data_IF_675912455740
#
_entry.id   IF_675912455740
#
_cell.length_a   1.000
_cell.length_b   1.000
_cell.length_c   1.000
_cell.angle_alpha   90.00
_cell.angle_beta   90.00
_cell.angle_gamma   90.00
#
_symmetry.space_group_name_H-M   'P 1'
#
loop_
_entity.id
_entity.type
_entity.pdbx_description
1 polymer ?
#
# COMPACT_ATOMS: atom_id res chain seq x y z
N UNK A 1 -34.31 10.52 -5.55
CA UNK A 1 -35.63 9.76 -6.07
C UNK A 1 -35.21 8.10 -6.20
N UNK A 2 -35.28 7.50 -5.30
CA UNK A 2 -34.59 6.22 -5.20
C UNK A 2 -36.15 5.03 -6.10
N UNK A 3 -35.74 4.85 -6.84
CA UNK A 3 -36.45 3.89 -7.67
C UNK A 3 -37.08 2.75 -6.92
N UNK A 4 -38.84 2.24 -6.71
CA UNK A 4 -39.06 1.52 -6.05
C UNK A 4 -38.65 -0.30 -5.82
N UNK A 5 -38.22 -0.33 -7.48
CA UNK A 5 -37.52 -1.79 -7.84
C UNK A 5 -36.53 -2.28 -7.40
N UNK A 6 -35.52 -1.20 -7.35
CA UNK A 6 -34.37 -1.82 -6.69
C UNK A 6 -34.61 -1.91 -5.17
N UNK A 7 -35.41 -1.73 -4.07
CA UNK A 7 -35.74 -1.71 -2.75
C UNK A 7 -35.90 -3.26 -3.30
N UNK A 8 -37.30 -3.97 -4.00
CA UNK A 8 -37.96 -5.43 -3.85
C UNK A 8 -36.96 -6.12 -5.03
N UNK A 9 -36.11 -6.01 -5.58
CA UNK A 9 -35.03 -7.05 -6.31
C UNK A 9 -33.65 -7.23 -4.81
N UNK A 10 -33.32 -6.15 -4.41
CA UNK A 10 -32.89 -6.39 -3.17
C UNK A 10 -32.88 -7.30 -2.10
N UNK A 11 -34.30 -7.41 -1.70
CA UNK A 11 -34.75 -7.86 -0.55
C UNK A 11 -35.41 -9.16 -0.81
N UNK A 12 -35.47 -9.29 -2.16
CA UNK A 12 -35.55 -10.60 -2.50
C UNK A 12 -34.29 -11.30 -2.97
N UNK A 13 -32.94 -10.68 -2.99
CA UNK A 13 -31.93 -11.40 -3.00
C UNK A 13 -30.83 -11.94 -1.89
N UNK A 14 -31.30 -11.11 -0.89
CA UNK A 14 -31.06 -10.87 0.68
C UNK A 14 -31.96 -12.02 1.40
N UNK A 15 -33.26 -12.65 0.91
CA UNK A 15 -33.45 -13.68 1.46
C UNK A 15 -33.19 -15.15 0.49
N UNK A 16 -32.41 -14.90 -0.86
CA UNK A 16 -32.37 -16.22 -1.48
C UNK A 16 -30.84 -16.37 -0.94
N UNK A 17 -30.25 -15.50 -0.90
CA UNK A 17 -28.46 -15.62 -0.41
C UNK A 17 -28.24 -15.78 0.95
N UNK A 18 -29.27 -15.55 1.79
CA UNK A 18 -28.88 -15.26 3.06
C UNK A 18 -27.96 -14.21 3.24
N UNK A 19 -27.52 -13.35 2.53
CA UNK A 19 -26.70 -12.23 2.90
C UNK A 19 -27.07 -10.86 2.80
N UNK A 20 -26.57 -9.91 3.75
CA UNK A 20 -26.89 -8.61 2.71
C UNK A 20 -26.48 -7.93 1.99
N UNK A 21 -27.69 -7.80 0.62
CA UNK A 21 -26.76 -7.43 -0.56
C UNK A 21 -26.24 -6.32 -0.46
N UNK A 22 -27.21 -5.75 0.34
CA UNK A 22 -26.37 -4.07 0.52
C UNK A 22 -25.53 -3.22 1.12
N UNK A 23 -25.60 -3.92 2.65
CA UNK A 23 -24.28 -3.87 3.16
C UNK A 23 -23.05 -4.29 1.83
N UNK A 24 -23.11 -5.42 1.28
CA UNK A 24 -21.93 -6.35 0.70
C UNK A 24 -22.06 -5.32 -0.59
N UNK A 25 -22.93 -4.95 -1.22
CA UNK A 25 -22.71 -4.08 -2.68
C UNK A 25 -22.26 -2.44 -2.52
N UNK A 26 -22.16 -1.77 -0.85
CA UNK A 26 -21.75 -0.82 -0.67
C UNK A 26 -20.29 -1.02 -0.70
N UNK A 27 -19.99 -2.37 0.70
CA UNK A 27 -18.58 -2.68 0.88
C UNK A 27 -18.01 -2.86 -0.14
N UNK A 28 -18.32 -3.75 -1.31
CA UNK A 28 -17.47 -3.77 -2.46
C UNK A 28 -17.45 -2.68 -3.59
N UNK A 29 -18.42 -1.55 -3.59
CA UNK A 29 -18.06 -0.26 -4.33
C UNK A 29 -16.87 0.45 -3.88
N UNK A 30 -17.48 0.39 -2.40
CA UNK A 30 -15.82 1.88 -1.58
C UNK A 30 -14.38 0.31 -1.90
N UNK A 31 -14.20 -0.95 -1.61
CA UNK A 31 -12.81 -1.46 -2.09
C UNK A 31 -12.93 -1.53 -3.35
N UNK A 32 -13.71 -1.64 -4.55
CA UNK A 32 -13.32 -1.35 -5.67
C UNK A 32 -12.91 -0.27 -6.19
N UNK A 33 -13.43 1.03 -5.78
CA UNK A 33 -12.95 2.39 -5.82
C UNK A 33 -11.39 2.25 -5.25
N UNK A 34 -11.17 2.06 -4.37
CA UNK A 34 -9.84 2.61 -3.86
C UNK A 34 -8.64 1.47 -4.67
N UNK A 35 -9.49 0.12 -5.17
CA UNK A 35 -8.39 -0.89 -5.89
C UNK A 35 -8.38 -0.32 -7.33
N UNK A 36 -9.49 0.59 -8.00
CA UNK A 36 -8.98 0.85 -9.07
C UNK A 36 -8.66 1.99 -9.00
N UNK A 37 -8.41 2.70 -7.94
CA UNK A 37 -7.60 4.42 -8.21
C UNK A 37 -6.20 3.67 -7.71
N UNK A 38 -5.88 2.77 -7.15
CA UNK A 38 -4.41 2.18 -7.15
C UNK A 38 -3.90 1.45 -8.55
N UNK A 39 -4.60 1.14 -9.19
CA UNK A 39 -4.23 0.59 -10.71
C UNK A 39 -4.19 1.39 -11.24
N UNK A 40 -4.97 2.67 -11.80
CA UNK A 40 -5.13 3.89 -12.30
C UNK A 40 -3.94 4.33 -12.26
N UNK A 41 -3.15 4.59 -10.73
CA UNK A 41 -1.77 5.04 -10.14
C UNK A 41 -0.65 4.59 -10.70
N UNK A 42 -1.03 3.35 -10.43
CA UNK A 42 0.54 2.40 -10.84
C UNK A 42 0.82 2.05 -12.32
N UNK A 43 0.04 2.43 -13.01
CA UNK A 43 -0.57 2.38 -14.38
C UNK A 43 0.65 3.43 -15.03
N UNK A 44 -0.24 4.82 -14.61
CA UNK A 44 0.09 6.26 -14.43
C UNK A 44 1.09 6.51 -14.07
N UNK A 45 1.67 5.77 -13.21
CA UNK A 45 3.39 6.32 -13.00
C UNK A 45 4.41 5.48 -13.38
N UNK A 46 4.26 4.28 -13.95
CA UNK A 46 4.73 3.19 -14.90
C UNK A 46 5.03 3.76 -16.31
N UNK A 47 3.94 4.25 -16.84
CA UNK A 47 3.81 4.89 -17.94
C UNK A 47 4.47 6.22 -18.29
N UNK A 48 4.48 6.86 -17.20
CA UNK A 48 5.00 8.62 -17.92
C UNK A 48 6.49 7.60 -16.81
N UNK A 49 7.19 7.14 -16.16
CA UNK A 49 8.78 6.86 -15.94
C UNK A 49 9.34 5.96 -17.53
N UNK A 50 8.23 5.30 -17.87
CA UNK A 50 8.77 5.27 -19.15
C UNK A 50 8.85 5.82 -20.25
N UNK A 51 8.03 7.00 -20.17
CA UNK A 51 8.24 8.07 -20.89
C UNK A 51 9.17 9.12 -20.69
N UNK A 52 9.19 9.31 -19.63
CA UNK A 52 10.38 10.70 -19.19
C UNK A 52 11.38 10.44 -18.62
N UNK A 53 11.80 9.34 -18.08
CA UNK A 53 13.06 8.67 -17.38
C UNK A 53 14.08 7.91 -18.38
N UNK A 54 15.19 8.00 -17.98
CA UNK A 54 16.14 7.06 -19.18
C UNK A 54 15.97 6.07 -18.28
N UNK A 55 16.25 5.00 -19.68
CA UNK A 55 16.02 3.61 -19.19
C UNK A 55 16.88 3.00 -18.28
N UNK A 56 17.97 3.09 -17.89
CA UNK A 56 19.15 3.05 -16.78
C UNK A 56 18.37 3.36 -15.52
N UNK A 57 17.81 4.87 -15.35
CA UNK A 57 16.78 5.22 -13.73
C UNK A 57 15.66 4.36 -13.76
N UNK A 58 15.02 4.37 -14.84
CA UNK A 58 13.91 3.13 -14.87
C UNK A 58 13.74 1.76 -14.16
N UNK A 59 14.79 1.03 -14.83
CA UNK A 59 15.39 -0.17 -14.48
C UNK A 59 16.17 -0.03 -12.88
N UNK A 60 16.62 0.95 -12.48
CA UNK A 60 16.48 0.97 -10.74
C UNK A 60 16.29 1.11 -10.34
N UNK A 61 15.27 1.80 -10.45
CA UNK A 61 14.01 1.82 -9.50
C UNK A 61 12.94 0.74 -9.51
N UNK A 62 12.51 -0.09 -10.88
CA UNK A 62 12.19 -0.96 -10.44
C UNK A 62 12.79 -2.31 -10.00
N UNK A 63 13.88 -2.30 -10.12
CA UNK A 63 15.37 -3.23 -9.25
C UNK A 63 14.92 -2.57 -7.83
N UNK A 64 15.19 -1.95 -7.43
CA UNK A 64 14.76 -1.37 -5.89
C UNK A 64 13.15 -1.49 -5.49
N UNK A 65 11.88 -1.30 -6.19
CA UNK A 65 10.76 -1.92 -5.54
C UNK A 65 10.97 -3.10 -5.76
N UNK A 66 11.52 -3.79 -6.10
CA UNK A 66 11.34 -5.31 -5.96
C UNK A 66 11.86 -6.11 -5.05
N UNK A 67 13.53 -5.61 -4.56
CA UNK A 67 13.73 -6.04 -3.31
C UNK A 67 12.86 -5.23 -2.30
N UNK A 68 12.21 -4.46 -2.38
CA UNK A 68 11.35 -3.84 -1.24
C UNK A 68 9.94 -4.86 -1.11
N UNK A 69 9.84 -5.36 -1.82
CA UNK A 69 8.89 -6.34 -2.07
C UNK A 69 9.17 -7.74 -1.30
N UNK A 70 10.31 -7.73 -1.88
CA UNK A 70 10.90 -8.80 -1.39
C UNK A 70 11.28 -9.16 0.09
N UNK A 71 11.26 -7.87 0.81
CA UNK A 71 11.70 -7.10 2.15
C UNK A 71 10.83 -7.51 3.14
N UNK A 72 9.27 -7.22 2.08
CA UNK A 72 7.66 -7.51 2.77
C UNK A 72 7.85 -8.33 3.78
N UNK A 73 8.14 -9.77 3.10
CA UNK A 73 8.37 -11.00 3.48
C UNK A 73 7.73 -10.37 5.34
N UNK A 74 8.98 -9.40 5.69
CA UNK A 74 9.24 -9.11 7.05
C UNK A 74 7.92 -8.25 7.42
N UNK A 75 7.15 -8.23 6.78
CA UNK A 75 6.19 -7.44 7.38
C UNK A 75 4.71 -7.73 8.19
N UNK A 76 5.07 -9.36 8.30
CA UNK A 76 4.12 -10.20 8.42
C UNK A 76 2.70 -10.19 8.05
N UNK A 77 2.31 -9.78 7.05
CA UNK A 77 1.01 -9.67 5.92
C UNK A 77 0.25 -10.56 6.17
N UNK A 78 0.50 -11.82 6.55
CA UNK A 78 -0.35 -12.93 6.94
C UNK A 78 -0.92 -13.09 8.15
N UNK A 79 -1.08 -12.17 8.85
CA UNK A 79 -1.70 -12.10 9.99
C UNK A 79 -2.88 -10.79 9.97
N UNK A 80 -2.97 -9.93 8.60
CA UNK A 80 -4.25 -9.34 8.15
C UNK A 80 -5.56 -9.49 8.32
N UNK A 81 -5.61 -10.81 7.89
CA UNK A 81 -6.97 -11.50 7.93
C UNK A 81 -7.22 -12.13 9.40
N UNK A 82 -6.33 -12.47 10.33
CA UNK A 82 -6.23 -12.61 11.81
C UNK A 82 -6.31 -11.56 12.80
N UNK A 83 -6.12 -10.54 12.06
CA UNK A 83 -6.50 -8.61 12.65
C UNK A 83 -7.84 -8.31 12.87
N UNK A 84 -8.51 -8.77 11.37
CA UNK A 84 -9.67 -8.31 10.82
C UNK A 84 -10.74 -9.03 11.71
N UNK A 85 -10.44 -10.28 11.66
CA UNK A 85 -11.67 -11.18 11.68
C UNK A 85 -11.71 -10.72 13.53
N UNK A 86 -10.41 -10.91 14.45
CA UNK A 86 -10.29 -10.94 15.40
C UNK A 86 -10.50 -9.47 16.63
N UNK A 87 -10.56 -8.16 15.77
CA UNK A 87 -11.38 -6.87 16.03
C UNK A 87 -13.08 -7.09 15.32
N UNK A 88 -13.42 -7.86 14.28
CA UNK A 88 -14.18 -7.60 14.15
C UNK A 88 -15.36 -8.53 15.23
N UNK A 89 -14.75 -9.43 15.68
CA UNK A 89 -15.35 -10.41 16.86
C UNK A 89 -15.44 -9.62 18.61
N UNK A 90 -15.00 -8.47 18.23
CA UNK A 90 -14.40 -7.35 19.71
C UNK A 90 -13.65 -7.77 19.90
N UNK A 91 -12.61 -8.50 19.61
CA UNK A 91 -11.35 -8.83 20.42
C UNK A 91 -10.15 -7.62 20.07
N UNK A 92 -9.91 -6.64 20.73
CA UNK A 92 -9.10 -5.79 20.28
C UNK A 92 -7.46 -6.09 20.52
N UNK A 93 -7.15 -7.03 21.64
CA UNK A 93 -5.99 -7.51 22.16
C UNK A 93 -5.07 -8.00 20.75
N UNK A 94 -5.78 -8.46 19.78
CA UNK A 94 -5.20 -8.93 18.93
C UNK A 94 -4.29 -8.41 17.81
N UNK A 95 -4.92 -6.96 17.81
CA UNK A 95 -4.43 -5.43 17.04
C UNK A 95 -2.99 -5.04 17.79
N UNK A 96 -3.13 -4.91 19.08
CA UNK A 96 -1.79 -5.06 20.51
C UNK A 96 -0.74 -5.73 19.84
N UNK A 97 -0.99 -7.50 19.96
CA UNK A 97 0.01 -8.12 19.59
C UNK A 97 0.34 -8.43 18.44
N UNK A 98 -0.16 -7.80 17.14
CA UNK A 98 -0.05 -7.93 15.55
C UNK A 98 0.77 -6.98 15.70
N UNK A 99 0.76 -5.19 16.14
CA UNK A 99 1.67 -4.54 15.98
C UNK A 99 2.98 -5.01 16.61
N UNK A 100 3.28 -5.18 18.00
CA UNK A 100 4.19 -5.72 19.25
C UNK A 100 4.85 -6.97 17.75
N UNK A 101 4.09 -8.05 17.19
CA UNK A 101 4.84 -8.64 16.34
C UNK A 101 5.43 -8.45 14.83
N UNK A 102 4.94 -7.30 14.18
CA UNK A 102 5.38 -6.66 13.51
C UNK A 102 6.28 -5.12 13.62
N UNK A 103 6.35 -4.39 14.96
CA UNK A 103 7.39 -3.77 15.48
C UNK A 103 8.78 -4.71 15.82
N UNK A 104 8.60 -6.37 16.16
CA UNK A 104 9.75 -6.99 16.18
C UNK A 104 10.62 -7.55 14.96
N UNK A 105 9.52 -7.96 13.71
CA UNK A 105 10.09 -8.53 12.78
C UNK A 105 10.16 -7.59 11.76
N UNK A 106 9.67 -6.30 11.39
CA UNK A 106 9.89 -5.46 10.41
C UNK A 106 11.35 -5.03 10.25
N UNK A 107 12.30 -4.54 11.24
CA UNK A 107 13.29 -4.38 11.30
C UNK A 107 14.21 -5.72 10.56
N UNK A 108 14.15 -6.65 10.82
CA UNK A 108 14.95 -7.54 9.97
C UNK A 108 14.96 -7.55 7.91
N UNK A 109 13.36 -6.61 7.64
CA UNK A 109 13.49 -6.42 6.50
C UNK A 109 14.40 -5.52 6.17
N UNK A 110 14.27 -4.18 7.50
CA UNK A 110 15.13 -3.26 6.84
C UNK A 110 16.65 -3.46 6.75
N UNK A 111 17.28 -4.89 8.08
CA UNK A 111 18.31 -5.14 8.07
C UNK A 111 18.43 -5.30 6.72
N UNK A 112 18.18 -6.41 5.85
CA UNK A 112 18.15 -7.12 4.69
C UNK A 112 18.17 -6.08 3.56
N UNK A 113 17.15 -4.96 3.69
CA UNK A 113 17.83 -3.86 2.53
C UNK A 113 18.86 -2.77 3.11
N UNK A 114 19.18 -2.98 3.83
CA UNK A 114 20.50 -2.37 4.26
C UNK A 114 21.69 -2.96 3.95
N UNK A 115 21.67 -4.44 4.36
CA UNK A 115 22.92 -5.54 3.53
C UNK A 115 22.83 -5.33 2.18
N UNK A 116 21.82 -5.47 1.36
CA UNK A 116 21.58 -4.78 -0.13
C UNK A 116 22.30 -3.73 -0.65
N UNK A 117 21.91 -2.44 0.04
CA UNK A 117 22.99 -1.01 -0.01
C UNK A 117 23.94 -1.37 -0.01
N UNK A 118 24.76 -2.06 1.25
CA UNK A 118 26.35 -2.08 1.40
C UNK A 118 26.71 -2.88 0.22
N UNK A 119 26.30 -3.65 -0.09
CA UNK A 119 26.63 -4.67 -1.47
C UNK A 119 26.84 -3.47 -2.51
N UNK A 120 25.64 -2.92 -2.82
CA UNK A 120 25.56 -1.94 -4.22
C UNK A 120 26.31 -0.72 -4.11
N UNK A 121 26.86 -0.28 -3.20
CA UNK A 121 28.33 0.72 -2.23
C UNK A 121 28.91 0.14 -2.66
N UNK A 122 29.66 -0.97 -2.49
CA UNK A 122 31.00 -1.52 -2.94
C UNK A 122 30.93 -2.05 -4.36
N UNK A 123 30.01 -1.25 -5.07
CA UNK A 123 29.96 -1.68 -6.66
C UNK A 123 30.25 -0.85 -7.57
N UNK A 124 30.25 0.11 -6.67
CA UNK A 124 30.32 2.19 -7.03
C UNK A 124 28.53 1.87 -7.42
N UNK A 125 27.68 1.43 -7.51
CA UNK A 125 25.85 1.66 -7.51
C UNK A 125 25.66 2.38 -6.82
N UNK A 126 26.11 4.02 -6.55
CA UNK A 126 25.90 4.93 -5.27
C UNK A 126 24.26 5.17 -5.66
N UNK A 127 23.08 5.41 -6.26
CA UNK A 127 22.07 5.85 -6.38
C UNK A 127 21.00 4.94 -5.91
N UNK A 128 21.78 3.57 -6.37
CA UNK A 128 20.96 2.33 -5.94
C UNK A 128 20.83 2.25 -4.01
N UNK A 129 22.19 2.38 -3.97
CA UNK A 129 22.22 2.26 -2.36
C UNK A 129 21.94 3.26 -1.53
N UNK A 130 21.76 4.63 -2.11
CA UNK A 130 20.80 5.33 -1.09
C UNK A 130 19.59 5.18 -1.44
N UNK A 131 18.95 4.78 -2.82
CA UNK A 131 17.36 4.55 -2.95
C UNK A 131 17.26 3.54 -1.63
N UNK A 132 18.13 2.11 -1.21
CA UNK A 132 17.87 0.95 -0.65
C UNK A 132 18.32 1.54 0.38
N UNK A 133 18.81 2.85 1.37
CA UNK A 133 18.66 2.94 2.95
C UNK A 133 17.51 3.54 3.06
N UNK A 134 16.98 5.10 2.12
CA UNK A 134 16.06 5.12 2.00
C UNK A 134 14.52 4.74 2.47
N UNK A 135 14.69 3.07 1.61
CA UNK A 135 13.85 2.13 1.49
C UNK A 135 13.93 1.25 2.90
N UNK A 136 14.99 1.13 3.54
CA UNK A 136 15.21 0.42 5.07
C UNK A 136 14.23 1.11 5.78
N UNK A 137 14.98 2.45 5.90
CA UNK A 137 14.11 3.32 6.84
C UNK A 137 12.83 3.16 6.81
N UNK A 138 12.27 3.45 5.87
CA UNK A 138 10.71 4.07 5.58
C UNK A 138 10.08 2.12 5.84
N UNK A 139 10.83 1.46 5.52
CA UNK A 139 9.82 0.19 5.79
C UNK A 139 9.57 -0.26 6.92
N UNK A 140 9.78 -0.34 8.34
CA UNK A 140 8.90 -0.45 9.60
C UNK A 140 8.00 0.88 9.66
N UNK A 141 7.73 1.54 8.94
CA UNK A 141 6.50 2.65 9.17
C UNK A 141 5.69 2.09 8.25
N UNK A 142 6.16 1.81 6.77
CA UNK A 142 4.84 0.99 5.56
C UNK A 142 4.26 -0.14 6.17
N UNK A 143 5.90 -0.92 7.34
CA UNK A 143 4.70 -2.35 7.79
C UNK A 143 3.55 -2.31 8.50
N UNK A 144 3.91 -1.02 9.09
CA UNK A 144 3.10 -1.13 10.70
C UNK A 144 1.43 -0.27 10.40
N UNK A 145 1.88 0.77 9.27
CA UNK A 145 0.57 1.29 8.26
C UNK A 145 -0.71 0.78 7.82
N UNK A 146 -0.38 -0.82 7.41
CA UNK A 146 -1.08 -1.73 7.50
C UNK A 146 -2.08 -2.50 8.33
N UNK A 147 -1.79 -2.08 9.46
CA UNK A 147 -2.39 -2.57 10.43
C UNK A 147 -3.71 -1.43 10.62
N UNK A 148 -3.69 -0.45 10.46
CA UNK A 148 -4.36 0.70 10.48
C UNK A 148 -5.38 0.34 9.46
N UNK A 149 -5.18 0.48 8.31
CA UNK A 149 -6.31 -0.04 7.19
C UNK A 149 -7.05 -1.36 7.65
N UNK A 150 -5.86 -2.25 8.08
CA UNK A 150 -6.98 -3.71 9.11
C UNK A 150 -7.92 -3.16 9.96
N UNK A 151 -7.58 -2.10 10.80
CA UNK A 151 -8.83 -2.04 11.97
C UNK A 151 -9.75 -1.38 11.04
N UNK A 152 -9.98 -0.27 10.02
CA UNK A 152 -10.50 0.39 9.62
C UNK A 152 -11.38 -0.58 8.92
N UNK A 153 -11.15 -1.55 8.29
CA UNK A 153 -11.59 -2.58 7.21
C UNK A 153 -12.46 -3.30 8.74
N UNK A 154 -11.91 -3.79 9.54
CA UNK A 154 -12.56 -4.75 10.63
C UNK A 154 -14.32 -3.81 11.25
N UNK A 155 -13.40 -2.48 11.24
CA UNK A 155 -14.34 -1.96 11.59
C UNK A 155 -15.74 -1.12 10.78
N UNK A 156 -15.77 -1.51 9.40
CA UNK A 156 -16.55 -1.75 8.14
C UNK A 156 -16.43 0.05 7.88
N UNK A 157 -15.58 0.48 8.32
CA UNK A 157 -15.03 2.10 7.91
C UNK A 157 -14.88 2.17 6.28
N UNK A 158 -15.14 1.45 5.52
CA UNK A 158 -14.56 0.83 4.36
C UNK A 158 -14.30 2.63 3.23
N UNK A 159 -15.30 3.20 3.61
CA UNK A 159 -15.47 5.02 2.96
C UNK A 159 -14.50 5.50 3.50
N UNK A 160 -14.07 5.35 4.52
CA UNK A 160 -13.21 6.21 5.04
C UNK A 160 -11.41 6.14 5.05
N UNK A 161 -11.48 4.67 4.93
CA UNK A 161 -10.59 3.85 3.95
C UNK A 161 -10.25 3.99 2.61
N UNK A 162 -11.26 4.09 1.96
CA UNK A 162 -11.25 4.35 0.03
C UNK A 162 -10.61 5.82 0.20
N UNK A 163 -11.43 6.70 0.76
CA UNK A 163 -10.92 8.29 0.61
C UNK A 163 -9.19 8.46 1.15
N UNK A 164 -9.29 7.87 1.98
CA UNK A 164 -7.40 8.08 2.72
C UNK A 164 -6.73 7.51 1.67
N UNK A 165 -6.90 5.82 0.79
CA UNK A 165 -6.36 5.32 -0.22
C UNK A 165 -6.10 6.61 -1.39
N UNK A 166 -7.00 6.52 -1.96
CA UNK A 166 -7.21 7.43 -3.06
C UNK A 166 -6.91 8.80 -3.26
N UNK A 167 -6.67 9.19 -1.73
CA UNK A 167 -5.96 10.90 -1.86
C UNK A 167 -4.54 10.43 -1.81
N UNK A 168 -4.27 9.54 -1.08
CA UNK A 168 -2.38 9.38 -0.69
C UNK A 168 -2.19 8.98 -2.44
N UNK A 169 -3.46 7.95 -2.92
CA UNK A 169 -2.82 7.38 -4.28
C UNK A 169 -2.98 8.60 -5.20
N UNK A 170 -3.37 9.97 -5.40
CA UNK A 170 -3.86 11.08 -6.12
C UNK A 170 -1.81 12.10 -5.98
N UNK A 171 -1.89 12.49 -4.18
CA UNK A 171 -0.91 12.87 -3.81
C UNK A 171 0.62 12.25 -4.23
N UNK A 172 0.52 10.85 -3.94
CA UNK A 172 1.93 10.47 -4.72
C UNK A 172 1.97 10.85 -6.35
N UNK A 173 0.91 10.38 -7.17
CA UNK A 173 1.04 10.39 -8.45
C UNK A 173 1.57 11.22 -9.02
N UNK A 174 0.63 12.86 -8.14
CA UNK A 174 1.16 14.42 -8.86
C UNK A 174 2.64 14.73 -8.44
N UNK A 175 2.77 14.19 -6.85
CA UNK A 175 4.17 14.50 -6.18
C UNK A 175 5.36 13.37 -7.24
N UNK A 176 5.17 12.61 -7.44
CA UNK A 176 5.66 12.03 -8.05
C UNK A 176 6.14 12.18 -9.70
N UNK A 177 4.82 13.08 -10.35
CA UNK A 177 4.75 13.59 -11.65
C UNK A 177 6.17 14.74 -11.67
N UNK A 178 5.27 15.88 -10.62
CA UNK A 178 6.16 16.54 -10.31
C UNK A 178 7.96 16.44 -10.29
N UNK A 179 8.03 14.99 -9.30
CA UNK A 179 9.43 14.66 -9.40
C UNK A 179 10.40 14.76 -10.48
N UNK A 180 9.53 13.87 -11.28
CA UNK A 180 9.88 13.70 -12.41
C UNK A 180 10.47 14.89 -13.43
N UNK A 181 9.99 15.73 -13.63
CA UNK A 181 9.81 17.01 -14.23
C UNK A 181 10.67 18.22 -13.72
N UNK A 182 10.94 17.59 -12.70
CA UNK A 182 12.35 18.33 -11.84
C UNK A 182 13.88 17.86 -11.75
N UNK A 183 13.61 17.06 -11.34
CA UNK A 183 14.90 15.47 -11.57
C UNK A 183 14.50 14.60 -11.76
N UNK A 184 15.95 13.71 -12.59
CA UNK A 184 15.42 12.65 -12.91
C UNK A 184 16.76 11.63 -11.86
N UNK A 185 16.89 12.30 -10.74
CA UNK A 185 17.79 11.37 -9.60
C UNK A 185 17.43 10.70 -9.33
N UNK A 186 17.20 9.39 -9.02
CA UNK A 186 16.51 7.94 -8.43
C UNK A 186 16.68 8.07 -7.06
N UNK A 187 17.24 8.58 -6.43
CA UNK A 187 17.44 8.95 -4.80
C UNK A 187 15.94 10.17 -4.34
N UNK A 188 15.67 10.94 -5.54
CA UNK A 188 14.89 12.07 -4.94
C UNK A 188 13.47 10.98 -5.32
N UNK A 189 13.27 10.36 -6.41
CA UNK A 189 12.29 9.92 -6.94
C UNK A 189 11.90 8.80 -5.56
N UNK A 190 12.68 8.05 -4.99
CA UNK A 190 12.97 7.48 -3.97
C UNK A 190 11.97 7.91 -2.80
N UNK A 191 12.68 8.75 -2.88
CA UNK A 191 12.00 9.80 -1.45
C UNK A 191 10.80 10.10 -1.29
N UNK A 192 10.42 10.45 -2.63
CA UNK A 192 9.01 11.41 -2.96
C UNK A 192 7.95 9.81 -3.04
N UNK A 193 8.22 8.61 -3.68
CA UNK A 193 7.38 7.45 -3.18
C UNK A 193 7.36 6.82 -2.05
N UNK A 194 8.41 6.42 -1.05
CA UNK A 194 8.19 6.11 0.41
C UNK A 194 8.14 6.92 1.17
N UNK A 195 8.17 8.13 0.62
CA UNK A 195 7.87 9.20 2.16
C UNK A 195 6.62 9.47 1.97
N UNK A 196 5.99 9.47 1.15
CA UNK A 196 4.18 9.93 0.77
C UNK A 196 3.44 8.85 1.15
N UNK A 197 4.18 7.24 0.64
CA UNK A 197 3.42 5.85 0.29
C UNK A 197 3.62 5.27 1.99
N UNK A 198 4.16 5.81 3.14
CA UNK A 198 4.42 5.27 4.35
C UNK A 198 3.71 5.87 5.29
#
# INVERSE_FOLDING_TARGET
MKLPYQKRLADQLTKTLRLDVRFYGRAMSWYSISHASALLRGIATTWLMALLLPVEVFGQFRYLLALFGLAGIFSWSGMNNAVIRGIAKGDTIIARAALKKILTVAPYGSIGLLLMALNRWAIGQIEIALGLVVAAIAFPIFSVSSIYSNILTAQEKLKTLAIINTTINLIVAVAFLVGILITKQLFILTLIYFGIEA
#
